data_IF_376717216224
#
_entry.id   IF_376717216224
#
_cell.length_a   1.000
_cell.length_b   1.000
_cell.length_c   1.000
_cell.angle_alpha   90.00
_cell.angle_beta   90.00
_cell.angle_gamma   90.00
#
_symmetry.space_group_name_H-M   'P 1'
#
loop_
_entity.id
_entity.type
_entity.pdbx_description
1 polymer ?
#
# COMPACT_ATOMS: atom_id res chain seq x y z
N UNK A 1 0.42 -1.11 1.15
CA UNK A 1 0.23 0.38 0.74
C UNK A 1 0.74 0.78 2.20
N UNK A 2 1.81 1.54 2.19
CA UNK A 2 2.83 2.38 2.94
C UNK A 2 1.87 3.58 3.48
N UNK A 3 1.38 4.20 2.09
CA UNK A 3 0.60 5.54 2.71
C UNK A 3 -0.94 4.85 3.26
N UNK A 4 -1.09 5.16 4.34
CA UNK A 4 -2.41 4.55 5.25
C UNK A 4 -3.45 5.66 4.93
N UNK A 5 -3.19 6.55 5.39
CA UNK A 5 -4.43 7.66 4.58
C UNK A 5 -4.91 7.83 3.24
N UNK A 6 -4.30 7.04 2.18
CA UNK A 6 -4.89 7.17 0.65
C UNK A 6 -5.55 5.24 0.59
N UNK A 7 -5.21 4.68 1.54
CA UNK A 7 -5.87 3.10 1.99
C UNK A 7 -7.08 3.61 2.98
N UNK A 8 -7.31 4.36 3.68
CA UNK A 8 -8.71 5.06 4.25
C UNK A 8 -9.59 5.94 2.99
N UNK A 9 -9.07 6.86 2.26
CA UNK A 9 -9.51 7.76 1.73
C UNK A 9 -10.47 7.12 0.50
N UNK A 10 -9.65 5.14 -0.46
CA UNK A 10 -10.15 4.88 -1.12
C UNK A 10 -11.04 4.10 -0.36
N UNK A 11 -10.67 3.63 0.95
CA UNK A 11 -12.03 2.99 1.64
C UNK A 11 -13.34 3.90 1.63
N UNK A 12 -13.32 5.06 2.04
CA UNK A 12 -14.14 5.94 1.89
C UNK A 12 -15.16 5.99 0.74
N UNK A 13 -14.12 5.86 -0.46
CA UNK A 13 -15.23 6.08 -1.60
C UNK A 13 -15.86 4.82 -2.29
N UNK A 14 -15.20 3.40 -1.45
CA UNK A 14 -16.42 2.70 -1.52
C UNK A 14 -17.13 2.15 -1.19
N UNK A 15 -17.39 3.18 0.25
CA UNK A 15 -18.22 3.23 0.84
C UNK A 15 -19.33 2.93 0.84
N UNK A 16 -20.82 3.23 2.38
CA UNK A 16 -22.03 3.84 2.07
C UNK A 16 -22.21 4.93 2.49
N UNK A 17 -22.73 6.19 2.45
CA UNK A 17 -22.55 7.63 2.54
C UNK A 17 -22.08 7.86 4.18
N UNK A 18 -23.14 6.89 4.93
CA UNK A 18 -22.46 7.15 6.56
C UNK A 18 -21.10 6.87 6.67
N UNK A 19 -20.34 5.66 6.41
CA UNK A 19 -19.21 5.43 6.49
C UNK A 19 -18.44 6.43 5.64
N UNK A 20 -18.52 6.77 4.88
CA UNK A 20 -18.05 7.49 3.95
C UNK A 20 -17.36 9.13 4.74
N UNK A 21 -18.42 8.98 5.48
CA UNK A 21 -18.24 10.67 6.39
C UNK A 21 -16.84 10.29 7.33
N UNK A 22 -16.91 9.46 7.62
CA UNK A 22 -16.59 8.26 8.48
C UNK A 22 -15.08 8.40 8.44
N UNK A 23 -14.84 7.33 7.28
CA UNK A 23 -13.56 7.22 6.79
C UNK A 23 -12.87 8.13 5.91
N UNK A 24 -13.40 9.46 5.46
CA UNK A 24 -12.75 10.60 5.31
C UNK A 24 -12.16 11.34 6.52
N UNK A 25 -13.01 11.51 7.58
CA UNK A 25 -12.79 12.25 9.03
C UNK A 25 -10.90 11.60 9.20
N UNK A 26 -11.10 10.00 9.07
CA UNK A 26 -10.16 9.30 9.43
C UNK A 26 -8.97 9.40 8.17
N UNK A 27 -9.27 9.13 7.31
CA UNK A 27 -7.78 9.38 6.39
C UNK A 27 -7.21 10.88 6.17
N UNK A 28 -8.23 12.26 6.59
CA UNK A 28 -7.61 13.26 7.31
C UNK A 28 -6.83 13.09 8.58
N UNK A 29 -6.84 12.48 9.35
CA UNK A 29 -6.24 12.35 10.52
C UNK A 29 -5.03 11.50 10.61
N UNK A 30 -4.79 10.67 9.77
CA UNK A 30 -3.91 10.08 9.30
C UNK A 30 -3.09 10.67 8.54
N UNK A 31 -3.26 11.24 7.62
CA UNK A 31 -2.51 12.38 6.85
C UNK A 31 -2.10 13.59 7.99
N UNK A 32 -2.52 13.81 8.73
CA UNK A 32 -1.95 14.65 9.64
C UNK A 32 -0.93 14.17 10.48
N UNK A 33 -1.23 13.25 10.68
CA UNK A 33 -0.34 12.18 11.58
C UNK A 33 0.93 11.85 10.87
N UNK A 34 0.70 11.18 9.94
CA UNK A 34 1.88 10.80 8.62
C UNK A 34 2.61 12.31 8.04
N UNK A 35 2.47 13.24 8.25
CA UNK A 35 3.63 14.64 8.40
C UNK A 35 3.67 15.28 9.46
N UNK A 36 3.56 14.57 10.61
CA UNK A 36 3.66 15.28 11.85
C UNK A 36 5.14 14.02 12.52
N UNK A 37 4.89 12.51 12.24
CA UNK A 37 5.84 11.76 12.88
C UNK A 37 6.54 11.62 11.55
N UNK A 38 6.62 12.24 10.83
CA UNK A 38 8.11 12.64 9.76
C UNK A 38 9.26 13.20 10.29
N UNK A 39 8.90 14.35 10.90
CA UNK A 39 9.94 14.82 11.48
C UNK A 39 10.42 14.50 13.12
N UNK A 40 9.76 12.99 13.62
CA UNK A 40 10.39 12.25 14.78
C UNK A 40 11.64 11.73 14.28
N UNK A 41 11.87 11.18 12.96
CA UNK A 41 12.95 10.58 12.86
C UNK A 41 14.03 10.54 11.29
N UNK A 42 15.12 10.83 11.70
CA UNK A 42 16.13 11.03 10.72
C UNK A 42 15.96 10.70 9.44
N UNK A 43 15.61 9.27 9.13
CA UNK A 43 15.71 8.42 8.27
C UNK A 43 14.18 7.75 7.63
N UNK A 44 13.28 7.76 6.66
CA UNK A 44 12.56 7.09 6.40
C UNK A 44 12.62 6.12 5.13
N UNK A 45 11.81 4.82 4.82
CA UNK A 45 11.94 4.43 3.71
C UNK A 45 10.13 4.06 3.30
N UNK A 46 10.26 3.56 2.08
CA UNK A 46 8.50 3.35 1.84
C UNK A 46 8.67 2.56 0.30
N UNK A 47 8.12 1.40 0.54
CA UNK A 47 8.07 -0.12 -0.56
C UNK A 47 7.70 0.49 -1.84
N UNK A 48 7.09 1.53 -2.44
CA UNK A 48 6.94 1.89 -3.59
C UNK A 48 6.74 3.67 -3.84
N UNK A 49 7.28 3.75 -5.48
CA UNK A 49 6.91 5.29 -5.66
C UNK A 49 5.41 5.89 -6.04
N UNK A 50 4.79 4.80 -5.93
CA UNK A 50 3.44 5.06 -6.24
C UNK A 50 3.11 5.71 -4.76
N UNK A 51 3.47 4.74 -3.42
CA UNK A 51 3.06 5.66 -2.31
C UNK A 51 3.78 6.37 -1.31
N UNK A 52 5.01 7.05 -2.26
CA UNK A 52 5.37 8.37 -1.57
C UNK A 52 5.11 9.38 -2.32
N UNK A 53 4.37 9.19 -3.57
CA UNK A 53 3.77 10.28 -4.25
C UNK A 53 2.50 10.81 -3.39
N UNK A 54 1.87 9.77 -2.99
CA UNK A 54 0.49 9.87 -2.08
C UNK A 54 1.10 10.37 -0.36
N UNK A 55 1.72 10.52 -0.22
CA UNK A 55 2.38 11.30 1.20
C UNK A 55 1.77 12.60 0.83
N UNK A 56 0.87 13.37 1.36
CA UNK A 56 -0.08 14.47 1.77
C UNK A 56 0.87 15.60 2.12
N UNK A 57 2.09 15.26 2.46
CA UNK A 57 3.10 16.39 2.92
C UNK A 57 4.55 16.97 2.58
N UNK A 58 4.83 17.87 3.07
CA UNK A 58 6.11 18.37 2.27
C UNK A 58 7.16 17.71 2.48
N UNK A 59 8.36 17.51 1.73
CA UNK A 59 9.58 16.66 2.64
C UNK A 59 9.34 15.23 1.95
N UNK A 60 8.01 14.91 1.26
CA UNK A 60 7.84 13.33 0.99
C UNK A 60 9.05 12.35 0.18
N UNK A 61 9.62 13.70 -0.81
CA UNK A 61 10.73 13.35 -2.16
C UNK A 61 12.39 13.02 -0.70
N UNK A 62 12.02 13.43 0.36
CA UNK A 62 12.86 12.58 1.22
C UNK A 62 12.92 11.34 1.87
N UNK A 63 11.46 10.40 1.83
CA UNK A 63 11.52 9.33 2.57
C UNK A 63 12.07 8.65 0.81
N UNK A 64 12.93 7.56 0.89
CA UNK A 64 13.41 6.85 0.18
C UNK A 64 13.08 5.46 -0.43
N UNK A 65 12.25 5.29 -1.59
CA UNK A 65 12.14 4.17 -1.88
C UNK A 65 12.71 3.26 -1.67
N UNK A 66 12.31 1.76 -1.07
CA UNK A 66 12.96 0.53 -0.80
C UNK A 66 12.38 -0.26 -1.12
N UNK A 67 11.61 -1.23 -2.49
CA UNK A 67 10.90 -2.05 -2.96
C UNK A 67 11.44 -3.31 -2.24
N UNK A 68 10.39 -3.71 -1.85
CA UNK A 68 10.32 -5.25 -1.47
C UNK A 68 10.75 -6.29 -2.65
N UNK A 69 11.66 -7.33 -2.44
CA UNK A 69 12.01 -8.44 -2.95
C UNK A 69 11.68 -9.78 -2.57
N UNK A 70 11.94 -10.27 -3.56
CA UNK A 70 11.80 -11.85 -3.51
C UNK A 70 12.65 -12.55 -3.72
N UNK A 71 12.98 -14.00 -3.13
CA UNK A 71 14.16 -14.92 -3.24
C UNK A 71 13.80 -15.44 -4.41
N UNK A 72 15.07 -14.81 -5.66
CA UNK A 72 14.70 -15.60 -7.20
C UNK A 72 15.30 -16.90 -7.29
N UNK A 73 16.31 -17.34 -6.43
CA UNK A 73 16.49 -18.52 -6.66
C UNK A 73 15.84 -19.79 -5.77
N UNK A 74 14.51 -19.32 -4.69
CA UNK A 74 13.89 -20.10 -4.64
C UNK A 74 12.64 -20.30 -5.18
N UNK A 75 12.20 -19.34 -5.85
CA UNK A 75 10.81 -19.24 -6.64
C UNK A 75 11.84 -19.25 -8.05
N UNK A 76 12.62 -19.81 -8.56
CA UNK A 76 12.94 -20.03 -9.72
C UNK A 76 12.12 -21.30 -10.48
N UNK A 77 11.88 -21.11 -11.77
CA UNK A 77 10.85 -21.93 -12.58
C UNK A 77 11.12 -23.39 -12.28
N UNK A 78 10.39 -24.58 -11.90
CA UNK A 78 10.58 -25.79 -12.24
C UNK A 78 10.66 -26.49 -13.59
N UNK A 79 11.91 -27.11 -13.85
CA UNK A 79 12.17 -27.41 -15.26
C UNK A 79 11.38 -29.06 -15.39
N UNK A 80 11.28 -29.46 -14.31
CA UNK A 80 10.54 -30.95 -14.80
C UNK A 80 8.77 -30.71 -14.49
N UNK A 81 8.26 -29.60 -14.10
CA UNK A 81 6.47 -29.25 -14.25
C UNK A 81 6.46 -29.12 -15.44
N UNK A 82 5.42 -29.64 -16.22
CA UNK A 82 4.92 -29.17 -17.48
C UNK A 82 3.80 -28.09 -16.77
N UNK A 83 4.03 -26.69 -17.69
CA UNK A 83 2.84 -26.18 -17.75
C UNK A 83 1.42 -26.11 -18.07
N UNK A 84 0.34 -26.12 -17.50
CA UNK A 84 -0.62 -26.74 -17.84
C UNK A 84 -1.61 -25.98 -18.04
N UNK A 85 -1.19 -24.42 -17.35
CA UNK A 85 -2.14 -23.57 -17.78
C UNK A 85 -1.61 -22.46 -17.63
N UNK A 86 -2.25 -20.96 -18.65
CA UNK A 86 -1.41 -19.77 -19.11
C UNK A 86 -2.11 -18.45 -17.72
N UNK A 87 -3.15 -19.04 -17.19
CA UNK A 87 -3.77 -18.33 -16.05
C UNK A 87 -3.77 -18.82 -14.81
N UNK A 88 -2.70 -18.34 -13.74
CA UNK A 88 -3.05 -18.72 -12.48
C UNK A 88 -3.58 -16.88 -11.37
N UNK A 89 -4.81 -17.53 -10.74
CA UNK A 89 -5.25 -16.28 -9.47
C UNK A 89 -4.12 -16.95 -8.16
N UNK A 90 -3.31 -15.94 -8.00
CA UNK A 90 -2.46 -16.12 -6.22
C UNK A 90 -2.68 -15.17 -6.06
N UNK A 91 -3.74 -15.12 -4.33
CA UNK A 91 -3.74 -14.08 -3.90
C UNK A 91 -4.69 -14.44 -2.28
N UNK A 92 -4.36 -13.75 -1.35
CA UNK A 92 -5.53 -13.38 -0.23
C UNK A 92 -6.95 -13.29 -0.36
N UNK A 93 -7.68 -13.63 -0.37
CA UNK A 93 -9.20 -13.79 -0.91
C UNK A 93 -10.23 -12.83 0.32
N UNK A 94 -9.37 -12.77 1.58
CA UNK A 94 -9.74 -12.38 2.68
C UNK A 94 -9.66 -10.84 2.29
N UNK A 95 -8.15 -10.49 1.79
CA UNK A 95 -7.77 -9.11 1.91
C UNK A 95 -8.82 -8.06 1.01
N UNK A 96 -9.43 -7.02 2.23
CA UNK A 96 -10.31 -6.04 1.77
C UNK A 96 -10.37 -5.41 -0.02
N UNK A 97 -9.33 -5.08 -0.53
CA UNK A 97 -9.22 -4.80 -1.62
C UNK A 97 -9.24 -6.39 -2.59
N UNK A 98 -9.22 -7.15 -2.36
CA UNK A 98 -9.46 -8.35 -3.66
C UNK A 98 -10.97 -8.97 -3.21
N UNK A 99 -11.65 -8.73 -2.68
CA UNK A 99 -13.30 -9.33 -1.84
C UNK A 99 -14.09 -8.12 -2.48
N UNK A 100 -13.80 -6.67 -3.11
CA UNK A 100 -14.57 -5.93 -3.40
C UNK A 100 -14.70 -6.10 -4.84
#
# INVERSE_FOLDING_TARGET
MDAFSIGMQRRAENSNPIFKIIFQRDASQIADYESVIFHDFDNHTIISEQDQKHLSFGGKDKVHVLPNGVDTQFFAPLPEIEKKYDIAFVGNMGYYPNVQ
#
